data_IF_681881499092
#
_entry.id   IF_681881499092
#
_cell.length_a   1.000
_cell.length_b   1.000
_cell.length_c   1.000
_cell.angle_alpha   90.00
_cell.angle_beta   90.00
_cell.angle_gamma   90.00
#
_symmetry.space_group_name_H-M   'P 1'
#
loop_
_entity.id
_entity.type
_entity.pdbx_description
1 polymer ?
#
# COMPACT_ATOMS: atom_id res chain seq x y z
N UNK A 1 -10.45 -5.18 10.46
CA UNK A 1 -10.90 -5.67 9.74
C UNK A 1 -12.07 -5.16 8.80
N UNK A 2 -12.02 -5.53 7.26
CA UNK A 2 -13.07 -4.70 6.44
C UNK A 2 -13.23 -5.96 5.36
N UNK A 3 -14.29 -5.71 4.94
CA UNK A 3 -14.64 -6.79 4.08
C UNK A 3 -15.51 -5.67 2.68
N UNK A 4 -15.69 -6.24 1.82
CA UNK A 4 -16.11 -5.87 0.49
C UNK A 4 -16.97 -6.24 -0.22
N UNK A 5 -18.27 -6.32 -0.85
CA UNK A 5 -18.93 -6.88 -1.49
C UNK A 5 -19.35 -5.63 -2.81
N UNK A 6 -18.84 -6.11 -3.99
CA UNK A 6 -19.53 -4.74 -5.08
C UNK A 6 -18.94 -5.28 -6.65
N UNK A 7 -19.16 -3.92 -7.07
CA UNK A 7 -18.69 -4.04 -8.53
C UNK A 7 -17.55 -2.50 -8.50
N UNK A 8 -16.53 -2.67 -9.71
CA UNK A 8 -15.85 -1.26 -9.58
C UNK A 8 -15.89 -0.74 -10.70
N UNK A 9 -16.39 0.10 -11.01
CA UNK A 9 -16.52 0.75 -12.53
C UNK A 9 -15.73 2.19 -12.52
N UNK A 10 -15.32 2.65 -14.26
CA UNK A 10 -15.00 4.15 -14.29
C UNK A 10 -16.03 4.56 -15.02
N UNK A 11 -16.59 5.20 -14.69
CA UNK A 11 -17.97 6.09 -15.19
C UNK A 11 -19.16 5.29 -15.55
N UNK A 12 -19.54 5.05 -16.63
CA UNK A 12 -20.47 3.73 -17.32
C UNK A 12 -19.61 2.39 -17.69
N UNK A 13 -18.21 2.71 -17.81
CA UNK A 13 -17.38 1.45 -17.83
C UNK A 13 -17.56 0.66 -16.69
N UNK A 14 -17.87 -0.66 -16.92
CA UNK A 14 -17.62 -1.84 -15.18
C UNK A 14 -16.58 -2.24 -15.85
N UNK A 15 -15.51 -2.34 -14.65
CA UNK A 15 -13.85 -2.73 -14.60
C UNK A 15 -13.86 -4.06 -13.58
N UNK A 16 -14.95 -4.13 -13.05
CA UNK A 16 -14.50 -5.89 -12.32
C UNK A 16 -15.63 -5.94 -11.64
N UNK A 17 -16.61 -7.22 -11.77
CA UNK A 17 -17.68 -7.33 -10.86
C UNK A 17 -17.81 -8.47 -9.70
N UNK A 18 -18.56 -9.10 -9.07
CA UNK A 18 -18.89 -9.57 -8.18
C UNK A 18 -17.79 -10.04 -7.58
N UNK A 19 -16.92 -9.01 -7.25
CA UNK A 19 -15.89 -8.32 -5.82
C UNK A 19 -16.40 -8.60 -3.98
N UNK A 20 -15.88 -10.34 -4.00
CA UNK A 20 -15.98 -10.84 -2.46
C UNK A 20 -14.77 -10.68 -1.53
N UNK A 21 -14.14 -9.64 -1.29
CA UNK A 21 -12.67 -9.80 -0.17
C UNK A 21 -13.38 -9.42 1.29
N UNK A 22 -12.31 -9.98 1.84
CA UNK A 22 -11.75 -9.41 3.34
C UNK A 22 -10.10 -9.25 3.60
N UNK A 23 -9.69 -8.42 4.21
CA UNK A 23 -8.72 -7.70 4.68
C UNK A 23 -8.73 -7.90 6.27
N UNK A 24 -7.61 -8.74 6.48
CA UNK A 24 -7.93 -8.44 8.27
C UNK A 24 -6.40 -8.47 8.63
N UNK A 25 -5.91 -8.12 9.89
CA UNK A 25 -4.73 -7.84 10.77
C UNK A 25 -3.53 -8.87 10.60
N UNK A 26 -2.75 -8.59 10.04
CA UNK A 26 -1.22 -9.34 9.23
C UNK A 26 -1.53 -9.89 8.14
N UNK A 27 -2.46 -9.90 7.30
CA UNK A 27 -2.57 -9.40 5.83
C UNK A 27 -1.35 -8.53 5.24
N UNK A 28 -0.53 -9.48 4.13
CA UNK A 28 0.24 -8.29 3.22
C UNK A 28 -0.54 -9.20 1.95
N UNK A 29 -0.94 -8.34 1.23
CA UNK A 29 -2.08 -8.54 -0.09
C UNK A 29 -1.50 -8.06 -1.22
N UNK A 30 -0.81 -8.76 -2.28
CA UNK A 30 -0.70 -7.93 -3.03
C UNK A 30 -1.78 -7.68 -4.32
N UNK A 31 -2.51 -6.77 -4.92
CA UNK A 31 -3.16 -6.57 -5.75
C UNK A 31 -2.87 -6.57 -7.42
N UNK A 32 -3.05 -7.01 -8.31
CA UNK A 32 -2.08 -7.56 -9.49
C UNK A 32 -3.31 -7.32 -10.65
N UNK A 33 -2.83 -7.00 -12.02
CA UNK A 33 -3.86 -7.15 -13.07
C UNK A 33 -2.95 -5.95 -14.11
N UNK A 34 -3.80 -6.45 -15.17
CA UNK A 34 -3.18 -5.31 -16.87
C UNK A 34 -3.65 -3.71 -16.27
N UNK A 35 -2.82 -2.59 -16.96
CA UNK A 35 -2.70 -1.56 -17.31
C UNK A 35 -4.56 -1.48 -17.54
N UNK A 36 -5.19 -0.13 -16.71
CA UNK A 36 -6.27 -0.22 -16.73
C UNK A 36 -7.51 -1.23 -16.30
N UNK A 37 -6.60 -2.40 -15.28
CA UNK A 37 -7.82 -3.57 -15.45
C UNK A 37 -8.81 -3.02 -13.93
N UNK A 38 -8.27 -1.96 -13.30
CA UNK A 38 -9.19 -1.17 -12.11
C UNK A 38 -8.67 -1.01 -10.73
N UNK A 39 -6.96 -1.85 -10.40
CA UNK A 39 -6.47 -1.90 -9.67
C UNK A 39 -6.41 -0.67 -8.72
N UNK A 40 -6.09 0.57 -8.83
CA UNK A 40 -6.25 2.08 -8.10
C UNK A 40 -8.27 2.71 -8.22
N UNK A 41 -8.58 1.84 -8.98
CA UNK A 41 -10.25 2.32 -8.55
C UNK A 41 -10.57 1.28 -7.12
N UNK A 42 -10.09 -0.16 -7.15
CA UNK A 42 -10.10 -0.92 -5.91
C UNK A 42 -10.00 -0.37 -4.89
N UNK A 43 -8.89 0.17 -5.02
CA UNK A 43 -7.80 0.74 -3.49
C UNK A 43 -8.64 2.06 -3.35
N UNK A 44 -8.87 2.60 -4.21
CA UNK A 44 -9.66 4.22 -4.04
C UNK A 44 -11.09 3.89 -3.39
N UNK A 45 -11.75 2.66 -4.03
CA UNK A 45 -13.43 2.29 -3.50
C UNK A 45 -12.92 1.84 -2.08
N UNK A 46 -12.25 1.28 -1.83
CA UNK A 46 -11.85 0.43 -0.09
C UNK A 46 -11.60 1.72 0.78
N UNK A 47 -10.92 2.46 0.51
CA UNK A 47 -10.73 3.61 1.09
C UNK A 47 -11.67 4.45 1.37
N UNK A 48 -12.46 4.61 0.24
CA UNK A 48 -14.04 5.81 0.32
C UNK A 48 -14.98 4.93 1.46
N UNK A 49 -15.13 3.69 1.09
CA UNK A 49 -16.29 2.83 2.32
C UNK A 49 -15.87 2.76 3.73
N UNK A 50 -14.58 2.79 4.07
CA UNK A 50 -13.89 2.43 4.95
C UNK A 50 -12.76 3.72 5.35
N UNK A 51 -13.49 4.78 5.78
CA UNK A 51 -11.96 6.21 5.86
C UNK A 51 -11.85 5.82 7.14
N UNK A 52 -12.63 5.33 8.67
CA UNK A 52 -12.11 4.84 9.73
C UNK A 52 -11.44 4.18 10.04
N UNK A 53 -10.92 3.22 9.17
CA UNK A 53 -10.32 1.83 9.27
C UNK A 53 -8.65 1.96 8.28
N UNK A 54 -9.20 2.57 7.47
CA UNK A 54 -8.76 2.41 6.32
C UNK A 54 -7.29 4.24 5.74
N UNK A 55 -6.38 3.86 5.67
CA UNK A 55 -5.01 4.97 5.16
C UNK A 55 -5.03 4.57 3.63
N UNK A 56 -4.64 5.34 2.89
CA UNK A 56 -4.44 5.17 1.53
C UNK A 56 -3.49 5.98 0.95
N UNK A 57 -1.95 5.54 0.13
CA UNK A 57 -1.57 6.38 -0.20
C UNK A 57 -1.28 6.15 -1.85
N UNK A 58 -1.53 7.26 -2.46
CA UNK A 58 -1.83 6.43 -4.43
C UNK A 58 -0.35 6.77 -4.77
N UNK A 59 -0.03 6.39 -5.96
CA UNK A 59 1.22 6.89 -6.66
C UNK A 59 1.23 7.86 -7.12
N UNK A 60 2.60 8.05 -7.11
CA UNK A 60 3.01 9.66 -7.97
C UNK A 60 2.93 10.74 -7.07
N UNK A 61 2.76 10.62 -5.70
CA UNK A 61 3.22 11.78 -4.86
C UNK A 61 4.60 12.68 -5.43
N UNK A 62 4.46 13.87 -5.51
CA UNK A 62 5.84 14.42 -5.46
C UNK A 62 6.47 14.95 -4.67
N UNK A 63 7.66 15.06 -4.86
CA UNK A 63 8.40 15.82 -3.88
C UNK A 63 8.21 17.26 -3.97
N UNK A 64 7.55 17.96 -2.83
CA UNK A 64 7.38 19.49 -2.87
C UNK A 64 8.63 19.79 -2.19
N UNK A 65 9.68 20.93 -2.75
CA UNK A 65 10.12 22.06 -2.39
C UNK A 65 9.46 22.46 -0.92
N UNK A 66 10.38 23.30 0.19
CA UNK A 66 9.74 24.00 1.35
C UNK A 66 9.43 22.99 2.45
N UNK A 67 9.26 21.89 2.16
CA UNK A 67 9.11 20.87 3.50
C UNK A 67 9.89 20.01 3.68
N UNK A 68 10.47 20.16 5.31
CA UNK A 68 10.94 18.96 5.82
C UNK A 68 10.37 17.62 5.97
N UNK A 69 11.06 16.26 6.01
CA UNK A 69 10.58 15.44 6.08
C UNK A 69 9.35 15.27 7.31
N UNK A 70 9.92 15.37 8.59
CA UNK A 70 9.23 15.98 9.82
C UNK A 70 7.40 16.35 9.73
N UNK A 71 7.75 18.14 8.95
CA UNK A 71 6.37 18.48 8.46
C UNK A 71 5.43 17.42 7.40
N UNK A 72 6.30 16.70 6.83
CA UNK A 72 5.25 15.95 5.58
C UNK A 72 4.82 14.98 5.95
N UNK A 73 5.82 14.74 7.23
CA UNK A 73 4.72 12.82 8.07
C UNK A 73 3.99 13.39 8.99
N UNK A 74 3.81 14.55 9.07
CA UNK A 74 2.90 15.12 10.32
C UNK A 74 1.45 15.69 9.67
N UNK A 75 1.68 15.66 8.42
CA UNK A 75 0.36 15.50 7.50
C UNK A 75 -0.88 14.02 7.76
N UNK A 76 0.06 12.96 8.17
CA UNK A 76 -0.62 12.03 8.08
C UNK A 76 -1.38 11.96 9.71
N UNK A 77 -0.62 12.42 10.70
CA UNK A 77 -1.07 12.23 12.33
C UNK A 77 -2.20 13.35 12.49
N UNK A 78 -2.24 14.33 11.16
CA UNK A 78 -3.51 15.81 11.95
C UNK A 78 -5.15 15.28 11.36
N UNK A 79 -5.07 13.82 10.04
CA UNK A 79 -5.72 13.40 9.38
C UNK A 79 -7.33 12.61 10.50
N UNK A 80 -6.27 11.75 12.05
CA UNK A 80 -7.00 11.10 12.38
C UNK A 80 -7.94 12.36 13.30
N UNK A 81 -7.70 14.03 13.69
CA UNK A 81 -8.58 14.09 14.89
C UNK A 81 -8.85 13.86 15.87
N UNK A 82 -8.05 13.10 16.58
CA UNK A 82 -8.37 12.53 17.56
C UNK A 82 -7.53 12.18 18.48
N UNK A 83 -5.50 12.85 18.47
CA UNK A 83 -4.82 12.85 18.99
C UNK A 83 -4.28 13.86 20.10
N UNK A 84 -3.88 13.69 21.11
CA UNK A 84 -3.26 14.60 21.95
C UNK A 84 -1.80 14.81 20.90
N UNK A 85 -1.30 15.88 20.87
CA UNK A 85 -0.29 16.19 20.37
C UNK A 85 1.18 15.41 21.14
N UNK A 86 0.95 15.46 21.97
CA UNK A 86 2.24 14.14 22.54
C UNK A 86 1.69 13.03 22.03
N UNK A 87 0.69 12.20 21.60
CA UNK A 87 0.99 10.74 21.27
C UNK A 87 1.35 10.75 20.05
N UNK A 88 0.92 11.91 19.23
CA UNK A 88 0.80 12.07 17.92
C UNK A 88 2.08 11.62 17.90
N UNK A 89 2.84 13.02 18.17
CA UNK A 89 4.81 13.23 18.07
C UNK A 89 5.39 11.47 18.73
N UNK A 90 4.99 10.87 19.59
CA UNK A 90 5.17 9.31 19.75
C UNK A 90 4.98 8.15 18.79
N UNK A 91 3.97 8.31 18.75
CA UNK A 91 3.86 8.04 17.01
C UNK A 91 4.81 8.20 16.07
N UNK A 92 4.83 9.27 15.50
CA UNK A 92 5.83 9.35 14.73
C UNK A 92 7.38 9.03 15.02
N UNK A 93 7.74 8.90 16.35
CA UNK A 93 9.09 8.57 16.58
C UNK A 93 9.27 7.58 16.68
N UNK A 94 8.18 6.65 16.72
CA UNK A 94 8.24 5.09 17.16
C UNK A 94 7.76 4.39 14.84
N UNK A 95 7.78 5.61 14.45
CA UNK A 95 7.23 5.34 13.07
C UNK A 95 8.78 5.44 12.26
N UNK A 96 9.25 6.59 12.33
CA UNK A 96 10.69 7.11 11.91
C UNK A 96 11.58 6.04 12.45
N UNK A 97 11.90 5.85 13.39
CA UNK A 97 12.51 4.56 14.26
C UNK A 97 12.20 3.09 13.11
N UNK A 98 10.92 2.89 13.46
CA UNK A 98 10.76 1.43 12.58
C UNK A 98 11.31 1.16 11.09
N UNK A 99 11.46 2.41 10.22
CA UNK A 99 11.49 2.76 8.96
C UNK A 99 12.74 3.41 8.55
N UNK A 100 13.91 3.57 9.76
CA UNK A 100 15.12 4.12 9.49
C UNK A 100 15.36 5.57 9.23
N UNK A 101 14.39 6.11 9.29
CA UNK A 101 14.69 7.75 8.90
C UNK A 101 14.50 8.70 9.42
N UNK A 102 14.66 8.43 11.23
CA UNK A 102 15.57 9.39 12.21
C UNK A 102 16.22 9.99 11.79
N UNK A 103 17.33 10.15 11.34
CA UNK A 103 18.41 11.12 11.13
C UNK A 103 18.11 11.97 9.78
N UNK A 104 16.91 11.85 9.24
CA UNK A 104 16.43 12.22 7.54
C UNK A 104 15.11 13.70 7.87
N UNK A 105 15.22 13.11 9.24
CA UNK A 105 13.51 13.55 9.84
C UNK A 105 13.46 15.59 9.47
N UNK A 106 14.89 16.10 9.36
CA UNK A 106 15.05 17.50 9.22
C UNK A 106 15.66 17.73 7.73
N UNK A 107 15.67 16.96 6.64
CA UNK A 107 15.90 16.88 5.41
C UNK A 107 14.67 17.64 4.59
N UNK A 108 14.64 18.32 3.81
CA UNK A 108 14.38 18.72 2.96
C UNK A 108 13.52 17.75 1.95
N UNK A 109 12.59 17.03 1.33
CA UNK A 109 12.18 15.96 1.47
C UNK A 109 12.16 16.04 -0.45
N UNK A 110 12.03 17.07 -1.27
CA UNK A 110 12.76 17.29 -2.54
C UNK A 110 14.43 16.55 -2.39
N UNK A 111 14.87 16.42 -1.15
CA UNK A 111 16.64 15.74 -1.49
C UNK A 111 16.67 14.31 -0.88
N UNK A 112 15.57 13.83 -0.56
CA UNK A 112 15.61 12.51 -0.35
C UNK A 112 15.57 11.82 -1.45
N UNK A 113 16.46 10.68 -1.33
CA UNK A 113 16.37 9.44 -2.68
C UNK A 113 14.81 8.62 -2.88
N UNK A 114 14.56 7.96 -3.49
CA UNK A 114 13.32 7.70 -3.99
C UNK A 114 12.84 6.62 -3.19
N UNK A 115 13.86 5.83 -2.47
CA UNK A 115 13.16 5.05 -1.66
C UNK A 115 13.00 6.09 -0.32
N UNK A 116 13.99 6.52 0.09
CA UNK A 116 13.27 7.35 1.67
C UNK A 116 11.97 8.31 1.38
N UNK A 117 11.88 8.57 0.15
CA UNK A 117 10.77 9.40 -0.20
C UNK A 117 9.76 8.26 0.17
N UNK A 118 9.55 7.35 -0.59
CA UNK A 118 8.80 6.13 -0.44
C UNK A 118 8.59 5.45 0.69
N UNK A 119 9.33 5.66 1.34
CA UNK A 119 9.45 5.47 2.95
C UNK A 119 8.93 6.41 3.63
N UNK A 120 8.75 7.43 2.92
CA UNK A 120 8.55 8.79 3.85
C UNK A 120 6.96 8.76 3.60
N UNK A 121 6.52 8.55 2.59
CA UNK A 121 4.74 8.47 2.18
C UNK A 121 4.21 7.36 3.31
N UNK A 122 5.17 5.71 3.14
CA UNK A 122 4.17 5.05 4.15
C UNK A 122 4.49 5.51 5.59
N UNK A 123 5.55 6.07 5.96
CA UNK A 123 5.30 6.80 7.18
C UNK A 123 4.37 7.88 7.58
N UNK A 124 4.07 8.25 6.68
CA UNK A 124 2.56 9.10 6.65
C UNK A 124 1.07 8.17 7.03
N UNK A 125 0.92 7.13 6.16
CA UNK A 125 0.12 6.50 6.47
C UNK A 125 0.09 5.27 8.06
N UNK A 126 1.37 5.00 8.10
CA UNK A 126 1.00 4.18 9.56
C UNK A 126 0.97 5.35 10.76
N UNK A 127 1.64 6.80 10.43
CA UNK A 127 1.01 8.18 11.56
C UNK A 127 -0.47 8.39 11.39
N UNK A 128 -1.20 7.66 10.82
CA UNK A 128 -2.58 7.73 10.49
C UNK A 128 -2.76 7.43 11.42
N UNK A 129 -2.70 6.04 11.97
CA UNK A 129 -2.95 5.25 13.36
C UNK A 129 -4.00 4.52 12.62
N UNK A 130 -4.41 4.12 11.17
CA UNK A 130 -4.96 3.22 10.78
C UNK A 130 -4.77 2.04 10.83
N UNK A 131 -5.68 0.96 10.61
CA UNK A 131 -5.40 -0.71 10.89
C UNK A 131 -4.80 -0.80 9.49
N UNK A 132 -6.03 -0.15 8.48
CA UNK A 132 -5.15 -1.25 6.87
C UNK A 132 -4.31 0.00 6.37
N UNK A 133 -3.53 -0.32 5.29
CA UNK A 133 -3.02 0.67 4.15
C UNK A 133 -2.92 0.05 2.69
N UNK A 134 -3.50 1.50 2.26
CA UNK A 134 -3.85 0.68 0.84
C UNK A 134 -2.95 1.79 0.20
N UNK A 135 -2.12 1.05 -0.84
CA UNK A 135 -0.78 1.47 -1.48
C UNK A 135 -0.72 1.01 -3.02
N UNK A 136 -1.09 2.00 -3.54
CA UNK A 136 -0.79 2.14 -5.44
C UNK A 136 0.77 2.53 -5.76
N UNK A 137 0.68 1.03 -6.05
CA UNK A 137 2.06 1.32 -6.84
C UNK A 137 3.25 1.43 -5.59
N UNK A 138 3.78 1.13 -4.62
CA UNK A 138 4.85 1.59 -3.70
C UNK A 138 6.34 1.09 -4.25
N UNK A 139 6.28 0.76 -5.16
CA UNK A 139 7.86 0.06 -5.62
C UNK A 139 7.79 0.84 -7.16
N UNK A 140 7.01 1.40 -7.69
CA UNK A 140 7.10 2.25 -9.03
C UNK A 140 8.24 2.84 -8.88
N UNK A 141 8.81 3.27 -10.02
CA UNK A 141 10.35 3.91 -10.31
C UNK A 141 11.50 3.59 -9.45
N UNK A 142 11.38 2.44 -8.65
CA UNK A 142 12.28 2.65 -7.52
C UNK A 142 13.41 1.05 -8.33
N UNK A 143 13.99 1.28 -8.21
CA UNK A 143 15.93 0.41 -8.24
C UNK A 143 15.19 -0.53 -7.98
N UNK A 144 16.24 -1.95 -8.11
CA UNK A 144 15.62 -3.09 -7.58
C UNK A 144 16.14 -3.01 -6.07
N UNK A 145 17.14 -2.87 -5.47
CA UNK A 145 17.29 -2.55 -3.94
C UNK A 145 16.45 -2.21 -3.22
N UNK A 146 15.58 -0.87 -3.92
CA UNK A 146 14.59 -0.14 -2.94
C UNK A 146 13.83 -1.02 -3.44
N UNK A 147 13.09 -1.29 -4.11
CA UNK A 147 12.01 -2.28 -4.09
C UNK A 147 12.03 -3.55 -3.18
N UNK A 148 12.79 -3.99 -3.11
CA UNK A 148 13.07 -5.15 -2.05
C UNK A 148 13.03 -4.30 -0.78
N UNK A 149 13.78 -4.07 -0.48
CA UNK A 149 13.82 -3.14 0.91
C UNK A 149 12.36 -2.11 1.41
N UNK A 150 11.33 -1.79 0.41
CA UNK A 150 10.15 -1.65 0.59
C UNK A 150 9.08 -2.60 0.68
N UNK A 151 9.59 -3.80 -0.19
CA UNK A 151 8.47 -5.09 -0.08
C UNK A 151 8.85 -5.65 1.56
N UNK A 152 9.93 -5.88 1.85
CA UNK A 152 10.33 -6.13 3.12
C UNK A 152 9.78 -5.74 4.56
N UNK A 153 9.97 -4.16 4.62
CA UNK A 153 9.21 -2.69 5.00
C UNK A 153 7.86 -3.40 5.39
N UNK A 154 6.83 -3.69 3.96
CA UNK A 154 5.91 -4.14 4.42
C UNK A 154 4.93 -5.52 5.11
N UNK A 155 6.25 -6.10 4.44
CA UNK A 155 6.07 -7.17 4.99
C UNK A 155 6.23 -7.34 7.32
N UNK A 156 7.36 -6.84 7.41
CA UNK A 156 7.57 -6.52 8.60
C UNK A 156 6.43 -5.72 9.50
N UNK A 157 5.53 -4.36 9.00
CA UNK A 157 4.30 -3.88 8.78
C UNK A 157 3.28 -4.81 9.19
N UNK A 158 3.28 -5.85 8.18
CA UNK A 158 2.12 -6.67 8.31
C UNK A 158 2.62 -7.42 9.84
N UNK A 159 3.93 -8.04 9.94
CA UNK A 159 4.14 -8.97 10.66
C UNK A 159 3.81 -8.08 12.29
N UNK A 160 3.77 -6.76 12.31
CA UNK A 160 3.55 -6.49 13.80
C UNK A 160 1.95 -5.97 13.88
N UNK A 161 0.99 -6.36 12.87
CA UNK A 161 -0.56 -6.61 13.18
C UNK A 161 -0.99 -5.44 12.25
N UNK A 162 -0.52 -4.53 11.54
CA UNK A 162 -1.16 -3.86 10.75
C UNK A 162 -1.42 -4.70 9.06
N UNK A 163 -2.20 -4.22 8.69
CA UNK A 163 -3.03 -5.17 7.64
C UNK A 163 -2.55 -4.34 6.20
N UNK A 164 -1.90 -4.56 4.87
CA UNK A 164 -1.25 -4.08 3.81
C UNK A 164 -1.89 -4.58 2.68
N UNK A 165 -2.49 -3.70 1.56
CA UNK A 165 -2.91 -4.38 0.41
C UNK A 165 -2.33 -3.30 -0.73
N UNK A 166 -1.33 -3.44 -1.56
CA UNK A 166 -0.53 -3.17 -2.30
C UNK A 166 -0.63 -3.89 -3.71
N UNK A 167 -1.10 -2.50 -4.66
CA UNK A 167 -0.44 -3.04 -6.10
C UNK A 167 0.83 -2.97 -6.80
N UNK A 168 1.02 -4.02 -7.46
CA UNK A 168 2.21 -3.96 -8.17
C UNK A 168 2.08 -4.55 -9.78
N UNK A 169 2.99 -3.86 -10.59
CA UNK A 169 3.24 -4.82 -11.88
C UNK A 169 4.62 -5.82 -11.21
N UNK A 170 5.42 -5.94 -10.58
CA UNK A 170 6.55 -6.96 -10.43
C UNK A 170 5.56 -8.14 -9.72
N UNK A 171 4.92 -8.61 -10.05
CA UNK A 171 4.09 -10.07 -9.72
C UNK A 171 5.31 -11.21 -8.89
N UNK A 172 6.41 -11.29 -10.00
CA UNK A 172 7.31 -12.42 -9.21
C UNK A 172 8.22 -11.54 -8.20
N UNK A 173 9.01 -10.55 -7.68
CA UNK A 173 9.67 -9.75 -6.90
C UNK A 173 8.62 -10.04 -5.32
N UNK A 174 7.38 -9.64 -5.79
CA UNK A 174 6.09 -9.12 -4.84
C UNK A 174 5.53 -10.57 -4.08
N UNK A 175 5.32 -11.58 -4.68
CA UNK A 175 5.14 -12.77 -3.90
C UNK A 175 6.00 -13.23 -3.14
N UNK A 176 7.06 -13.04 -3.10
CA UNK A 176 7.68 -13.52 -2.07
C UNK A 176 7.63 -12.78 -0.28
N UNK A 177 6.86 -11.57 -0.86
CA UNK A 177 6.60 -10.59 0.42
C UNK A 177 5.28 -10.74 0.93
N UNK A 178 4.29 -11.18 0.29
CA UNK A 178 2.37 -11.48 0.48
C UNK A 178 2.23 -12.40 1.01
N UNK A 179 1.01 -12.61 1.64
CA UNK A 179 0.64 -13.56 2.63
C UNK A 179 -0.92 -14.26 1.48
N UNK A 180 -1.16 -13.22 0.54
CA UNK A 180 -2.44 -13.59 -0.22
C UNK A 180 -2.01 -12.64 -1.88
N UNK A 181 -3.06 -13.24 -2.55
CA UNK A 181 -2.87 -12.34 -4.09
C UNK A 181 -4.25 -11.91 -4.24
N UNK A 182 -4.70 -10.47 -5.04
CA UNK A 182 -5.69 -10.63 -5.62
C UNK A 182 -5.47 -9.95 -6.60
N UNK A 183 -6.07 -11.22 -8.09
CA UNK A 183 -5.41 -11.10 -9.36
C UNK A 183 -6.95 -10.44 -10.04
N UNK A 184 -6.65 -9.46 -10.85
CA UNK A 184 -7.67 -8.98 -11.89
C UNK A 184 -7.84 -9.74 -13.07
N UNK A 185 -8.50 -10.19 -13.41
CA UNK A 185 -8.34 -10.75 -14.83
C UNK A 185 -8.99 -10.44 -15.63
N UNK A 186 -8.46 -10.89 -17.34
CA UNK A 186 -9.22 -10.36 -18.42
C UNK A 186 -10.60 -10.82 -18.48
N UNK A 187 -11.12 -11.65 -17.66
CA UNK A 187 -12.57 -12.03 -17.77
C UNK A 187 -13.38 -10.86 -16.52
N UNK A 188 -12.58 -9.86 -15.96
CA UNK A 188 -13.40 -8.80 -15.57
C UNK A 188 -13.67 -9.22 -14.18
N UNK A 189 -13.05 -10.30 -13.44
CA UNK A 189 -13.20 -11.15 -12.50
C UNK A 189 -12.20 -10.66 -11.46
N UNK A 190 -12.56 -10.62 -9.87
CA UNK A 190 -11.18 -10.86 -8.92
C UNK A 190 -11.13 -12.08 -8.69
N UNK A 191 -9.72 -12.92 -8.72
CA UNK A 191 -9.20 -14.10 -8.02
C UNK A 191 -8.39 -13.89 -6.75
N UNK A 192 -8.96 -14.65 -6.16
CA UNK A 192 -7.80 -14.30 -4.74
C UNK A 192 -7.74 -15.70 -4.74
N UNK A 193 -6.02 -15.93 -3.89
CA UNK A 193 -5.22 -17.29 -3.47
C UNK A 193 -4.70 -16.72 -2.05
N UNK A 194 -4.24 -17.65 -1.14
CA UNK A 194 -3.60 -17.73 -0.23
C UNK A 194 -2.18 -18.48 -0.12
N UNK A 195 -1.40 -17.98 0.57
CA UNK A 195 -0.16 -19.30 1.02
C UNK A 195 0.28 -19.55 -0.67
N UNK A 196 0.39 -21.69 -0.17
CA UNK A 196 1.28 -21.96 -1.90
C UNK A 196 0.25 -21.61 -2.91
N UNK A 197 -0.91 -21.59 -3.28
CA UNK A 197 -1.89 -20.89 -4.18
C UNK A 197 -1.68 -19.68 -5.16
N UNK A 198 -0.74 -18.71 -4.32
CA UNK A 198 -0.87 -17.59 -4.95
C UNK A 198 0.10 -17.64 -6.30
N UNK A 199 1.21 -18.29 -6.33
CA UNK A 199 2.28 -18.36 -7.26
C UNK A 199 1.34 -19.08 -8.80
N UNK A 200 0.74 -20.33 -8.04
CA UNK A 200 -0.29 -21.07 -9.48
C UNK A 200 -0.81 -19.90 -9.99
N UNK A 201 -2.20 -19.59 -9.05
CA UNK A 201 -2.94 -18.24 -9.31
C UNK A 201 -2.49 -16.95 -10.49
N UNK A 202 -1.05 -16.20 -9.76
CA UNK A 202 -0.36 -15.67 -10.60
C UNK A 202 -0.15 -16.16 -12.27
N UNK A 203 0.74 -17.18 -12.22
CA UNK A 203 0.94 -18.22 -13.19
C UNK A 203 -0.27 -18.48 -14.09
N UNK A 204 -1.46 -19.07 -14.19
CA UNK A 204 -2.66 -18.84 -14.53
C UNK A 204 -3.52 -18.11 -15.30
N UNK A 205 -3.03 -16.74 -14.58
CA UNK A 205 -3.78 -15.04 -15.14
C UNK A 205 -2.31 -14.15 -15.78
N UNK A 206 -1.12 -13.96 -15.28
CA UNK A 206 -0.06 -13.86 -16.10
C UNK A 206 0.69 -14.49 -16.88
N UNK A 207 0.53 -15.67 -17.32
CA UNK A 207 2.01 -17.08 -17.80
C UNK A 207 3.02 -16.14 -18.46
N UNK A 208 3.14 -14.66 -18.61
CA UNK A 208 4.41 -14.23 -19.25
C UNK A 208 5.04 -13.95 -18.11
N UNK A 209 4.62 -13.00 -16.90
CA UNK A 209 5.31 -12.21 -15.79
C UNK A 209 5.86 -13.37 -14.65
N UNK A 210 5.65 -14.38 -14.64
CA UNK A 210 6.26 -15.52 -13.80
C UNK A 210 6.74 -16.21 -14.26
N UNK A 211 8.02 -16.46 -13.39
CA UNK A 211 8.91 -17.21 -14.39
C UNK A 211 9.65 -18.18 -13.31
#
# INVERSE_FOLDING_TARGET
MIEYKGNIAYGDKLLCGGIEVSVKSGDCILLCGANGSGKSTLLRTLAKENPALVSMIPTGIPKVKGFDMHEFIRLGCDEGGRGNSKDSEKRMAAVLRQLGLEELQHRDISTLSDGEFQKACIAIALCSGKEILLLDEPTAFLDPGNRTMILSCLREICSAGQAVVFSSHDIELSLNYCTGIWALGEDKRLHCAEGAAMRALAESIFPKTVR
#
